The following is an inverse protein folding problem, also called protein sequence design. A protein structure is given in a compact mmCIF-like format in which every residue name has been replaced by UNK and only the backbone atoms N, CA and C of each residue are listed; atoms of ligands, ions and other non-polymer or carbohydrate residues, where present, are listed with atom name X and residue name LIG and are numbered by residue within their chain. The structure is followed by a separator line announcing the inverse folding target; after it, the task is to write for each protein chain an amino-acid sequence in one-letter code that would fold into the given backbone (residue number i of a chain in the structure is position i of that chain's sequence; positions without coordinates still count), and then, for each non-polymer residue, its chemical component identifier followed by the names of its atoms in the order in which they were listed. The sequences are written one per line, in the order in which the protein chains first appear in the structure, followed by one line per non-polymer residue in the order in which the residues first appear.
data_IF_498727909192
#
_entry.id   IF_498727909192
#
_cell.length_a   1.000
_cell.length_b   1.000
_cell.length_c   1.000
_cell.angle_alpha   90.00
_cell.angle_beta   90.00
_cell.angle_gamma   90.00
#
_symmetry.space_group_name_H-M   'P 1'
#
loop_
_entity.id
_entity.type
_entity.pdbx_description
1 polymer ?
#
# COMPACT_ATOMS: atom_id res chain seq x y z
N UNK A 1 4.03 -3.70 -9.70
CA UNK A 1 3.94 -2.72 -8.95
C UNK A 1 2.38 -2.26 -8.18
N UNK A 2 2.24 -2.21 -7.07
CA UNK A 2 0.95 -1.70 -6.19
C UNK A 2 1.44 -0.16 -5.79
N UNK A 3 -0.02 0.04 -6.34
CA UNK A 3 0.30 1.81 -5.49
C UNK A 3 -0.99 1.88 -4.72
N UNK A 4 -0.95 2.19 -3.35
CA UNK A 4 -1.93 2.44 -2.19
C UNK A 4 -1.82 3.87 -1.86
N UNK A 5 -2.90 4.71 -1.49
CA UNK A 5 -2.85 5.97 -1.20
C UNK A 5 -3.98 5.61 0.66
N UNK A 6 -3.15 5.81 1.40
CA UNK A 6 -3.59 6.10 2.73
C UNK A 6 -3.57 7.26 3.75
N UNK A 7 -4.51 7.35 4.90
CA UNK A 7 -4.48 8.75 5.38
C UNK A 7 -3.40 8.56 5.97
N UNK A 8 -2.41 10.12 6.17
CA UNK A 8 -1.13 10.42 7.18
C UNK A 8 -1.25 9.65 8.34
N UNK A 9 0.01 8.90 8.55
CA UNK A 9 0.57 8.76 9.78
C UNK A 9 -0.63 6.76 9.76
N UNK A 10 -0.74 6.70 8.71
CA UNK A 10 -1.61 4.97 8.18
C UNK A 10 -0.44 3.86 7.42
N UNK A 11 0.95 4.73 6.91
CA UNK A 11 1.55 4.35 5.97
C UNK A 11 2.54 3.42 6.49
N UNK A 12 2.68 3.21 7.80
CA UNK A 12 3.57 2.27 8.26
C UNK A 12 2.20 0.37 8.59
N UNK A 13 0.90 1.24 9.06
CA UNK A 13 0.27 0.47 8.93
C UNK A 13 0.15 -0.58 7.75
N UNK A 14 0.28 -0.19 7.03
CA UNK A 14 0.35 -0.58 5.52
C UNK A 14 1.60 -1.59 5.04
N UNK A 15 2.26 -0.97 5.07
CA UNK A 15 3.73 -1.84 5.17
C UNK A 15 4.00 -2.84 5.89
N UNK A 16 3.32 -2.70 7.17
CA UNK A 16 3.30 -3.97 8.13
C UNK A 16 2.21 -5.09 7.96
N UNK A 17 1.60 -4.50 7.83
CA UNK A 17 0.48 -5.51 7.05
C UNK A 17 0.78 -6.60 5.66
N UNK A 18 1.00 -5.63 5.14
CA UNK A 18 1.89 -6.22 3.69
C UNK A 18 2.84 -7.40 3.51
N UNK A 19 3.62 -6.56 5.05
CA UNK A 19 4.99 -7.56 5.12
C UNK A 19 6.16 -7.46 3.55
N UNK A 20 5.97 -6.37 3.01
CA UNK A 20 6.90 -5.68 1.89
C UNK A 20 7.95 -4.27 2.52
N UNK A 21 9.26 -5.03 1.72
CA UNK A 21 9.94 -3.83 1.78
C UNK A 21 10.95 -3.78 0.17
N UNK A 22 11.21 -2.97 -0.70
CA UNK A 22 10.94 -1.10 0.16
C UNK A 22 9.62 -0.57 -0.45
N UNK A 23 8.92 -0.22 0.58
CA UNK A 23 7.82 0.94 0.22
C UNK A 23 8.09 2.41 -0.25
N UNK A 24 7.99 2.85 -0.84
CA UNK A 24 8.30 3.83 -1.45
C UNK A 24 6.89 4.93 -0.82
N UNK A 25 7.08 5.68 -0.15
CA UNK A 25 5.93 7.11 0.71
C UNK A 25 6.61 8.12 -0.54
N UNK A 26 5.21 8.53 -0.62
CA UNK A 26 5.29 10.25 -0.89
C UNK A 26 4.07 11.08 -0.40
N UNK A 27 3.96 11.70 0.15
CA UNK A 27 3.51 12.58 0.68
C UNK A 27 2.15 13.37 -0.17
N UNK A 28 0.99 13.45 0.36
CA UNK A 28 0.21 14.65 -0.73
C UNK A 28 0.64 15.89 -0.48
N UNK A 29 0.46 16.93 -1.36
CA UNK A 29 0.69 18.47 -1.52
C UNK A 29 -0.62 19.06 -0.11
N UNK A 30 -1.42 18.16 0.46
CA UNK A 30 -2.19 19.04 1.34
C UNK A 30 -1.81 18.45 2.54
N UNK A 31 -0.73 16.80 2.98
CA UNK A 31 -0.42 16.18 3.84
C UNK A 31 -1.89 15.34 4.24
N UNK A 32 -2.96 15.53 3.82
CA UNK A 32 -4.11 14.62 4.50
C UNK A 32 -3.51 13.23 4.04
N UNK A 33 -3.28 12.83 3.04
CA UNK A 33 -2.89 11.28 2.31
C UNK A 33 -0.92 11.23 1.99
N UNK A 34 -0.97 10.11 2.32
CA UNK A 34 0.51 9.47 1.40
C UNK A 34 0.48 8.42 0.35
N UNK A 35 0.56 8.52 -0.33
CA UNK A 35 0.71 7.27 -1.63
C UNK A 35 1.98 6.55 -1.02
N UNK A 36 1.97 5.40 -1.25
CA UNK A 36 2.47 4.31 -1.27
C UNK A 36 3.17 3.66 -2.39
N UNK A 37 4.25 3.28 -2.85
CA UNK A 37 4.39 2.53 -3.99
C UNK A 37 5.13 1.36 -3.52
N UNK A 38 4.78 0.10 -4.22
CA UNK A 38 5.92 -0.96 -4.24
C UNK A 38 5.98 -2.09 -5.33
N UNK A 39 7.16 -1.99 -5.42
CA UNK A 39 7.60 -2.62 -6.57
C UNK A 39 8.01 -4.06 -6.28
N UNK A 40 7.14 -5.18 -6.84
CA UNK A 40 7.58 -6.85 -6.01
C UNK A 40 6.87 -7.41 -7.61
N UNK A 41 7.95 -8.79 -7.59
CA UNK A 41 7.63 -9.89 -9.08
C UNK A 41 6.93 -10.57 -7.88
N UNK A 42 5.65 -10.98 -8.45
CA UNK A 42 4.52 -11.92 -8.18
C UNK A 42 4.29 -13.12 -8.96
N UNK A 43 5.15 -14.41 -7.79
CA UNK A 43 4.22 -15.86 -9.20
C UNK A 43 3.48 -16.24 -10.03
N UNK A 44 2.11 -15.67 -9.38
CA UNK A 44 0.88 -15.67 -9.99
C UNK A 44 -0.46 -14.95 -9.45
N UNK A 45 -1.32 -14.69 -10.41
CA UNK A 45 -2.29 -13.44 -10.43
C UNK A 45 -2.96 -13.92 -8.60
N UNK A 46 -2.58 -15.05 -8.08
CA UNK A 46 -3.35 -15.33 -7.05
C UNK A 46 -2.81 -14.26 -5.87
N UNK A 47 -1.50 -14.35 -6.22
CA UNK A 47 -0.95 -13.14 -5.41
C UNK A 47 -0.81 -12.08 -5.02
N UNK A 48 -1.47 -11.38 -6.68
CA UNK A 48 -1.68 -10.11 -6.86
C UNK A 48 -3.19 -9.77 -6.06
N UNK A 49 -3.78 -10.86 -5.80
CA UNK A 49 -5.28 -10.79 -5.54
C UNK A 49 -5.17 -10.57 -3.82
N UNK A 50 -4.78 -11.57 -3.44
CA UNK A 50 -4.18 -11.57 -2.22
C UNK A 50 -3.58 -10.21 -1.44
N UNK A 51 -2.48 -9.72 -2.00
CA UNK A 51 -1.83 -8.00 -1.56
C UNK A 51 -3.55 -7.08 -1.60
N UNK A 52 -4.15 -7.35 -2.53
CA UNK A 52 -5.28 -6.31 -2.57
C UNK A 52 -6.07 -6.42 -1.44
N UNK A 53 -6.71 -7.60 -1.08
CA UNK A 53 -7.70 -8.15 -0.06
C UNK A 53 -6.66 -7.74 0.81
N UNK A 54 -5.36 -8.29 1.62
CA UNK A 54 -4.20 -7.89 2.61
C UNK A 54 -4.76 -6.05 2.62
N UNK A 55 -4.52 -5.46 1.96
CA UNK A 55 -4.30 -4.13 1.50
C UNK A 55 -5.70 -3.49 2.39
N UNK A 56 -6.85 -4.24 1.78
CA UNK A 56 -8.26 -3.86 1.84
C UNK A 56 -8.79 -3.92 3.53
N UNK A 57 -7.61 -4.37 4.36
CA UNK A 57 -7.72 -4.28 6.12
C UNK A 57 -7.42 -3.48 6.26
N UNK A 58 -6.71 -2.66 5.74
CA UNK A 58 -6.27 -0.91 6.60
C UNK A 58 -7.31 0.18 6.64
N UNK A 59 -7.92 0.58 7.22
CA UNK A 59 -9.03 1.78 7.18
C UNK A 59 -8.60 2.93 6.25
N UNK A 60 -9.31 3.55 5.30
CA UNK A 60 -9.32 4.33 4.60
C UNK A 60 -8.28 4.27 3.47
N UNK A 61 -7.87 2.71 3.26
CA UNK A 61 -6.94 2.70 2.12
C UNK A 61 -7.54 3.04 0.64
N UNK A 62 -6.88 3.04 -0.29
CA UNK A 62 -7.31 2.99 -1.93
C UNK A 62 -6.18 2.38 -2.59
N UNK A 63 -6.80 1.48 -3.47
CA UNK A 63 -6.05 0.61 -4.94
C UNK A 63 -5.98 1.58 -5.45
N UNK A 64 -4.74 1.70 -6.61
CA UNK A 64 -4.59 2.63 -7.62
C UNK A 64 -4.03 1.49 -8.66
#
# INVERSE_FOLDING_TARGET
MFKFIVPQGQSNQLCAVLDMTPCIERASRTGKYVSITIEEHMSSPDEVVMIYQKASTVPGVLAL
#
